data_IF_879586547650
#
_entry.id   IF_879586547650
#
_cell.length_a   1.000
_cell.length_b   1.000
_cell.length_c   1.000
_cell.angle_alpha   90.00
_cell.angle_beta   90.00
_cell.angle_gamma   90.00
#
_symmetry.space_group_name_H-M   'P 1'
#
loop_
_entity.id
_entity.type
_entity.pdbx_description
1 polymer ?
#
# COMPACT_ATOMS: atom_id res chain seq x y z
N UNK A 1 -22.06 -15.38 14.26
CA UNK A 1 -21.41 -14.22 14.57
C UNK A 1 -21.60 -12.59 14.01
N UNK A 2 -21.35 -11.43 14.20
CA UNK A 2 -21.18 -10.57 13.26
C UNK A 2 -20.50 -10.01 12.88
N UNK A 3 -20.33 -9.65 11.45
CA UNK A 3 -19.62 -9.78 10.11
C UNK A 3 -18.38 -8.76 10.71
N UNK A 4 -17.06 -9.08 10.63
CA UNK A 4 -15.87 -7.64 10.83
C UNK A 4 -16.04 -6.52 10.18
N UNK A 5 -16.93 -6.45 8.68
CA UNK A 5 -16.86 -4.92 8.13
C UNK A 5 -17.86 -4.57 9.35
N UNK A 6 -19.12 -5.33 9.31
CA UNK A 6 -20.17 -4.19 10.82
C UNK A 6 -19.94 -3.92 12.07
N UNK A 7 -19.31 -4.49 12.31
CA UNK A 7 -18.51 -4.30 13.66
C UNK A 7 -17.35 -3.04 13.78
N UNK A 8 -16.87 -3.56 12.29
CA UNK A 8 -15.44 -1.74 12.41
C UNK A 8 -16.52 -0.86 12.11
N UNK A 9 -17.74 -0.57 11.27
CA UNK A 9 -18.64 0.42 11.14
C UNK A 9 -19.17 1.43 12.11
N UNK A 10 -19.60 0.26 13.05
CA UNK A 10 -20.04 0.02 14.41
C UNK A 10 -19.27 0.55 15.54
N UNK A 11 -17.76 0.51 15.72
CA UNK A 11 -17.31 0.80 16.54
C UNK A 11 -16.68 2.61 16.39
N UNK A 12 -16.48 3.23 17.34
CA UNK A 12 -16.48 4.27 17.96
C UNK A 12 -14.84 4.72 17.23
N UNK A 13 -14.17 5.94 17.25
CA UNK A 13 -13.18 6.66 17.09
C UNK A 13 -11.88 6.12 18.04
N UNK A 14 -12.13 6.36 19.08
CA UNK A 14 -11.02 5.78 20.38
C UNK A 14 -11.47 4.09 20.22
N UNK A 15 -12.00 3.48 19.78
CA UNK A 15 -12.56 2.38 19.72
C UNK A 15 -11.38 1.43 18.71
N UNK A 16 -11.74 2.36 17.38
CA UNK A 16 -10.77 2.06 16.00
C UNK A 16 -9.61 2.34 16.77
N UNK A 17 -8.91 3.71 16.99
CA UNK A 17 -7.66 3.45 17.44
C UNK A 17 -6.87 3.00 18.41
N UNK A 18 -7.47 2.08 19.77
CA UNK A 18 -6.82 1.48 20.08
C UNK A 18 -6.88 -0.29 19.85
N UNK A 19 -7.64 -0.61 18.37
CA UNK A 19 -7.26 -1.82 17.87
C UNK A 19 -6.01 -0.87 16.75
N UNK A 20 -6.00 0.00 16.00
CA UNK A 20 -4.91 0.21 15.31
C UNK A 20 -3.78 0.17 16.00
N UNK A 21 -3.54 0.78 17.15
CA UNK A 21 -2.55 0.62 18.11
C UNK A 21 -2.10 -1.02 18.53
N UNK A 22 -2.80 -1.66 18.94
CA UNK A 22 -2.79 -3.18 19.02
C UNK A 22 -2.34 -3.82 18.41
N UNK A 23 -2.66 -3.80 16.62
CA UNK A 23 -2.34 -4.13 15.22
C UNK A 23 -0.82 -4.04 15.19
N UNK A 24 -0.77 -2.27 15.23
CA UNK A 24 0.36 -1.73 14.91
C UNK A 24 1.85 -2.25 15.69
N UNK A 25 1.39 -2.91 17.16
CA UNK A 25 2.50 -3.72 17.70
C UNK A 25 2.76 -4.96 16.88
N UNK A 26 1.94 -5.26 16.06
CA UNK A 26 2.94 -6.08 15.21
C UNK A 26 3.67 -5.52 14.07
N UNK A 27 4.98 -5.78 13.31
CA UNK A 27 5.68 -5.31 12.61
C UNK A 27 5.25 -5.14 10.84
N UNK A 28 4.40 -6.34 10.54
CA UNK A 28 4.17 -6.85 9.07
C UNK A 28 2.79 -5.64 8.99
N UNK A 29 1.90 -5.43 10.07
CA UNK A 29 1.03 -4.94 10.00
C UNK A 29 1.17 -3.16 10.22
N UNK A 30 1.84 -2.78 10.83
CA UNK A 30 2.51 -1.17 11.14
C UNK A 30 2.78 -0.88 9.82
N UNK A 31 3.64 -1.60 8.67
CA UNK A 31 4.20 -0.97 7.35
C UNK A 31 2.47 -1.06 6.66
N UNK A 32 1.95 -1.68 6.76
CA UNK A 32 0.49 -1.66 5.93
C UNK A 32 0.01 -0.12 6.14
N UNK A 33 -0.05 -0.24 7.56
CA UNK A 33 -1.09 1.00 8.19
C UNK A 33 -0.40 2.41 7.85
N UNK A 34 0.80 2.59 7.79
CA UNK A 34 1.51 3.17 7.55
C UNK A 34 1.61 3.90 6.35
N UNK A 35 1.46 3.25 5.33
CA UNK A 35 1.62 2.88 3.57
C UNK A 35 -0.21 3.65 3.68
N UNK A 36 -1.18 3.10 4.54
CA UNK A 36 -2.41 3.74 4.01
C UNK A 36 -2.51 4.98 4.41
N UNK A 37 -1.84 4.86 5.72
CA UNK A 37 -2.01 6.94 6.21
C UNK A 37 -0.93 7.92 5.39
N UNK A 38 0.09 7.12 4.76
CA UNK A 38 0.71 8.41 4.21
C UNK A 38 -0.28 8.57 2.33
N UNK A 39 -0.85 7.57 1.90
CA UNK A 39 -1.34 7.51 1.06
C UNK A 39 -2.86 8.21 0.99
N UNK A 40 -3.16 8.43 2.30
CA UNK A 40 -4.57 9.73 2.44
C UNK A 40 -3.67 10.75 2.56
N UNK A 41 -2.93 10.97 2.96
CA UNK A 41 -1.80 12.20 3.71
C UNK A 41 -2.05 12.83 2.19
N UNK A 42 -0.86 11.96 1.29
CA UNK A 42 -0.73 12.35 -0.37
C UNK A 42 -2.06 12.60 -1.12
N UNK A 43 -3.46 11.75 -0.72
CA UNK A 43 -4.98 12.54 -1.32
C UNK A 43 -4.84 13.83 -0.55
N UNK A 44 -5.07 13.91 0.48
CA UNK A 44 -5.60 15.22 0.92
C UNK A 44 -4.85 16.43 0.36
N UNK A 45 -3.38 16.22 0.52
CA UNK A 45 -2.49 17.53 -0.06
C UNK A 45 -3.08 17.71 -1.83
N UNK A 46 -2.85 16.80 -2.26
CA UNK A 46 -3.24 16.53 -3.90
C UNK A 46 -4.26 17.44 -4.16
N UNK A 47 -5.57 17.08 -3.04
CA UNK A 47 -7.03 17.50 -3.36
C UNK A 47 -7.11 19.15 -3.12
N UNK A 48 -6.00 19.35 -2.28
CA UNK A 48 -6.10 20.58 -1.44
C UNK A 48 -5.18 21.32 -2.65
N UNK A 49 -4.29 21.16 -3.33
CA UNK A 49 -3.30 21.51 -4.00
C UNK A 49 -4.11 21.49 -5.47
N UNK A 50 -5.06 20.73 -5.73
CA UNK A 50 -6.28 21.17 -7.14
C UNK A 50 -7.27 21.89 -6.84
N UNK A 51 -7.80 22.03 -5.72
CA UNK A 51 -8.43 22.95 -5.35
C UNK A 51 -8.28 24.67 -5.31
N UNK A 52 -6.92 24.51 -5.19
CA UNK A 52 -6.17 26.06 -4.64
C UNK A 52 -6.02 26.16 -6.36
N UNK A 53 -5.43 25.48 -7.41
CA UNK A 53 -5.47 26.09 -8.45
C UNK A 53 -6.49 26.03 -9.45
N UNK A 54 -7.89 25.25 -9.15
CA UNK A 54 -9.20 25.96 -9.64
C UNK A 54 -9.13 26.97 -9.03
N UNK A 55 -9.17 27.69 -7.77
CA UNK A 55 -9.38 29.16 -7.30
C UNK A 55 -8.52 30.29 -7.89
N UNK A 56 -7.43 29.92 -8.46
CA UNK A 56 -6.54 31.01 -8.86
C UNK A 56 -6.83 30.90 -10.45
N UNK A 57 -7.50 29.75 -11.35
CA UNK A 57 -8.03 29.50 -12.70
C UNK A 57 -9.30 30.67 -12.79
N UNK A 58 -10.03 30.31 -12.00
CA UNK A 58 -11.25 31.29 -11.76
C UNK A 58 -10.76 32.85 -10.90
N UNK A 59 -9.81 33.03 -11.03
CA UNK A 59 -9.65 34.51 -10.49
C UNK A 59 -9.68 35.49 -11.44
N UNK A 60 -9.31 34.74 -12.84
CA UNK A 60 -8.95 35.37 -14.11
C UNK A 60 -10.58 35.74 -14.26
N UNK A 61 -11.53 34.97 -14.30
CA UNK A 61 -12.97 35.22 -14.85
C UNK A 61 -13.51 35.42 -13.71
N UNK A 62 -14.66 36.97 -13.89
CA UNK A 62 -15.23 37.42 -12.97
C UNK A 62 -15.35 37.97 -11.28
N UNK A 63 -15.47 39.10 -11.18
CA UNK A 63 -15.82 40.49 -10.18
C UNK A 63 -17.62 40.13 -10.08
N UNK A 64 -17.42 38.73 -8.92
CA UNK A 64 -19.51 38.49 -8.42
C UNK A 64 -19.42 38.21 -7.19
N UNK A 65 -20.63 38.89 -6.60
CA UNK A 65 -20.72 38.40 -5.43
C UNK A 65 -21.17 37.07 -4.90
N UNK A 66 -20.84 36.56 -3.99
CA UNK A 66 -21.59 35.28 -3.06
C UNK A 66 -20.90 34.64 -1.65
N UNK A 67 -22.12 34.92 -1.04
CA UNK A 67 -21.33 33.91 0.39
C UNK A 67 -20.33 33.01 0.58
N UNK A 68 -19.16 33.07 1.77
CA UNK A 68 -18.09 32.53 2.35
C UNK A 68 -18.35 31.35 2.93
N UNK A 69 -19.48 30.72 2.67
CA UNK A 69 -19.67 28.94 3.10
C UNK A 69 -18.24 28.24 2.54
N UNK A 70 -17.23 27.76 3.22
CA UNK A 70 -16.38 27.05 2.54
C UNK A 70 -17.35 25.72 2.96
N UNK A 71 -17.65 24.84 2.15
CA UNK A 71 -18.24 23.54 2.00
C UNK A 71 -16.86 22.49 2.86
N UNK A 72 -17.81 22.42 4.36
CA UNK A 72 -16.58 21.28 4.65
C UNK A 72 -16.19 20.06 4.04
N UNK A 73 -15.14 19.35 3.85
CA UNK A 73 -14.46 18.60 2.48
C UNK A 73 -15.42 17.62 2.62
N UNK A 74 -16.62 17.22 1.60
CA UNK A 74 -16.89 15.94 1.80
C UNK A 74 -16.28 14.79 2.22
N UNK A 75 -16.41 14.62 2.97
CA UNK A 75 -15.51 12.88 3.60
C UNK A 75 -16.13 12.11 2.42
N UNK A 76 -15.13 11.98 1.30
CA UNK A 76 -14.98 10.95 0.27
C UNK A 76 -15.00 9.66 1.08
N UNK A 77 -16.00 8.29 0.99
CA UNK A 77 -16.04 6.89 1.65
C UNK A 77 -15.11 6.42 0.62
N UNK A 78 -13.52 6.77 0.46
CA UNK A 78 -13.09 5.89 -0.51
C UNK A 78 -12.64 4.42 -0.06
N UNK A 79 -13.27 3.64 -1.12
CA UNK A 79 -13.04 2.39 -0.60
C UNK A 79 -11.48 1.54 -0.83
N UNK A 80 -10.46 1.89 0.06
CA UNK A 80 -9.12 2.12 -0.17
C UNK A 80 -9.10 0.54 -0.18
N UNK A 81 -8.14 -0.61 -1.03
CA UNK A 81 -7.44 -1.66 -0.83
C UNK A 81 -6.10 -1.45 -1.15
N UNK A 82 -5.62 -2.53 -0.28
CA UNK A 82 -4.24 -2.76 -0.29
C UNK A 82 -3.72 -3.89 -1.45
N UNK A 83 -3.00 -3.73 -2.16
CA UNK A 83 -2.65 -4.62 -3.66
C UNK A 83 -1.80 -5.82 -3.20
N UNK A 84 -2.51 -6.87 -3.06
CA UNK A 84 -1.57 -8.44 -2.40
C UNK A 84 -0.37 -8.52 -3.73
N UNK A 85 0.25 -7.64 -4.10
CA UNK A 85 1.20 -8.05 -5.50
C UNK A 85 2.52 -6.65 -5.05
N UNK A 86 2.10 -5.39 -4.63
CA UNK A 86 3.10 -4.09 -4.67
C UNK A 86 2.33 -4.26 -3.07
N UNK A 87 2.08 -4.44 -2.67
CA UNK A 87 1.48 -4.07 -0.77
C UNK A 87 1.03 -2.60 -0.54
N UNK A 88 0.87 -1.83 -1.86
CA UNK A 88 0.71 -0.98 -1.89
C UNK A 88 -0.81 -0.60 -1.77
N UNK A 89 -1.80 0.72 -1.14
CA UNK A 89 -2.78 1.25 -1.08
C UNK A 89 -3.27 1.79 -2.47
N UNK A 90 -4.75 1.12 -3.08
CA UNK A 90 -5.07 2.13 -4.22
C UNK A 90 -6.75 1.76 -4.22
N UNK A 91 -7.20 2.49 -5.08
CA UNK A 91 -8.74 3.00 -5.26
C UNK A 91 -8.92 2.60 -6.56
N UNK A 92 -10.06 1.36 -6.07
CA UNK A 92 -9.84 0.04 -7.60
C UNK A 92 -10.83 0.76 -8.57
N UNK A 93 -11.71 2.20 -8.71
CA UNK A 93 -12.02 3.42 -9.68
C UNK A 93 -10.87 3.64 -10.34
N UNK A 94 -9.84 4.28 -9.56
CA UNK A 94 -8.45 4.99 -10.56
C UNK A 94 -7.74 3.75 -10.71
N UNK A 95 -7.98 2.21 -10.84
CA UNK A 95 -7.05 1.18 -10.81
C UNK A 95 -6.91 1.15 -12.92
N UNK A 96 -5.92 1.54 -13.20
CA UNK A 96 -5.46 1.06 -14.62
C UNK A 96 -4.83 -0.69 -14.84
N UNK A 97 -4.50 -0.36 -16.15
CA UNK A 97 -3.39 -1.64 -16.71
C UNK A 97 -1.99 -1.41 -16.56
N UNK A 98 -1.70 -0.23 -15.64
CA UNK A 98 -0.10 0.17 -15.45
C UNK A 98 -0.06 0.87 -14.09
N UNK A 99 -1.47 0.94 -13.18
CA UNK A 99 -0.75 1.41 -12.02
C UNK A 99 -0.46 0.43 -10.81
N UNK A 100 0.18 -0.94 -11.08
CA UNK A 100 0.73 -1.40 -9.78
C UNK A 100 1.77 -1.54 -11.05
N UNK A 101 2.92 -1.16 -10.26
CA UNK A 101 4.35 -1.75 -10.58
C UNK A 101 4.73 -2.95 -9.44
N UNK A 102 5.20 -4.18 -10.06
CA UNK A 102 5.60 -4.92 -8.78
C UNK A 102 6.93 -6.25 -9.29
N UNK A 103 7.39 -6.71 -8.98
CA UNK A 103 8.66 -7.70 -8.84
C UNK A 103 7.83 -9.04 -8.90
N UNK A 104 7.76 -9.68 -10.07
CA UNK A 104 7.35 -11.73 -9.52
C UNK A 104 8.61 -12.33 -9.00
N UNK A 105 9.53 -11.94 -9.21
CA UNK A 105 11.12 -13.20 -8.74
C UNK A 105 11.46 -12.68 -7.33
N UNK A 106 12.70 -13.06 -7.04
CA UNK A 106 12.48 -13.43 -5.52
C UNK A 106 13.93 -12.27 -5.23
N UNK A 107 14.44 -11.69 -3.68
CA UNK A 107 15.32 -10.91 -3.85
C UNK A 107 16.75 -12.13 -3.81
N UNK A 108 17.85 -12.09 -4.26
CA UNK A 108 18.98 -12.34 -4.16
C UNK A 108 19.83 -11.60 -3.44
N UNK A 109 20.24 -12.01 -2.64
CA UNK A 109 22.04 -11.27 -2.01
C UNK A 109 22.98 -11.99 -2.32
N UNK A 110 24.19 -10.99 -2.72
CA UNK A 110 25.27 -11.29 -3.29
C UNK A 110 26.39 -12.32 -2.16
N UNK A 111 26.70 -13.31 -2.32
CA UNK A 111 27.49 -13.84 -1.21
C UNK A 111 28.85 -14.00 -1.98
N UNK A 112 29.90 -14.04 -1.15
CA UNK A 112 31.54 -13.89 -1.75
C UNK A 112 31.96 -14.29 -0.54
N UNK A 113 32.49 -15.51 -1.08
CA UNK A 113 33.78 -16.01 -0.04
C UNK A 113 35.15 -15.85 -0.44
N UNK A 114 36.16 -16.73 -0.15
CA UNK A 114 37.86 -16.56 -0.55
C UNK A 114 38.01 -16.80 -1.93
N UNK A 115 36.80 -17.19 -2.70
CA UNK A 115 36.98 -18.35 -4.23
C UNK A 115 35.94 -18.04 -4.96
N UNK A 116 34.61 -17.77 -4.83
CA UNK A 116 33.71 -17.65 -5.43
C UNK A 116 32.50 -16.16 -5.07
N UNK A 117 32.02 -15.92 -6.30
CA UNK A 117 30.88 -14.44 -6.11
C UNK A 117 29.75 -15.42 -6.61
N UNK A 118 28.44 -15.50 -5.96
CA UNK A 118 27.13 -15.76 -5.84
C UNK A 118 26.05 -15.18 -5.56
N UNK A 119 25.07 -15.79 -6.09
CA UNK A 119 23.47 -14.78 -5.72
C UNK A 119 23.05 -16.27 -4.68
N UNK A 120 22.63 -15.85 -3.70
CA UNK A 120 21.66 -16.71 -3.39
C UNK A 120 19.93 -16.03 -2.69
N UNK A 121 18.90 -16.97 -2.42
CA UNK A 121 17.80 -16.49 -2.22
C UNK A 121 18.21 -15.83 -1.08
N UNK A 122 17.88 -14.61 -0.47
CA UNK A 122 18.02 -13.89 0.31
C UNK A 122 17.63 -13.98 1.62
N UNK A 123 16.26 -14.89 1.27
CA UNK A 123 15.58 -15.64 2.54
C UNK A 123 16.15 -16.66 3.15
N UNK A 124 17.31 -17.09 2.45
CA UNK A 124 17.87 -18.94 2.84
C UNK A 124 19.52 -18.27 2.89
N UNK A 125 20.23 -17.14 2.47
CA UNK A 125 21.15 -16.16 2.89
C UNK A 125 21.69 -16.73 4.32
N UNK A 126 23.00 -17.30 4.61
CA UNK A 126 23.87 -17.42 6.32
C UNK A 126 23.60 -15.82 6.16
N UNK A 127 23.88 -15.84 7.95
CA UNK A 127 23.75 -14.75 8.55
C UNK A 127 24.59 -14.10 8.52
N UNK A 128 25.96 -14.81 7.91
CA UNK A 128 27.25 -14.15 7.92
C UNK A 128 26.87 -13.23 6.74
N UNK A 129 26.43 -13.33 5.76
CA UNK A 129 26.26 -12.72 4.71
C UNK A 129 24.73 -11.65 4.79
N UNK A 130 23.98 -11.93 5.25
CA UNK A 130 22.71 -11.09 5.77
C UNK A 130 23.15 -9.76 6.52
N UNK A 131 24.38 -10.17 7.50
CA UNK A 131 24.81 -9.08 8.89
C UNK A 131 25.63 -8.02 7.45
N UNK A 132 26.20 -7.91 6.33
CA UNK A 132 26.85 -7.71 5.31
C UNK A 132 25.67 -6.71 4.71
N UNK A 133 26.01 -5.22 5.36
CA UNK A 133 25.21 -4.17 4.93
C UNK A 133 25.51 -3.82 3.29
N UNK A 134 26.75 -4.09 2.93
CA UNK A 134 26.98 -3.57 1.70
C UNK A 134 27.04 -4.33 0.56
N UNK A 135 26.52 -5.77 0.85
CA UNK A 135 26.08 -6.55 0.23
C UNK A 135 25.55 -6.19 -0.94
N UNK A 136 25.72 -6.57 -2.37
CA UNK A 136 24.53 -6.05 -3.03
C UNK A 136 22.76 -6.85 -3.21
N UNK A 137 22.00 -6.59 -3.10
CA UNK A 137 21.07 -7.18 -3.37
C UNK A 137 20.30 -7.25 -4.31
N UNK A 138 19.84 -7.63 -5.49
CA UNK A 138 19.29 -7.70 -6.97
C UNK A 138 17.68 -8.58 -7.02
N UNK A 139 16.83 -8.31 -7.57
CA UNK A 139 15.84 -9.27 -8.08
C UNK A 139 15.85 -9.99 -8.87
N UNK A 140 15.41 -10.96 -8.98
CA UNK A 140 15.69 -12.32 -9.99
C UNK A 140 14.91 -11.31 -11.32
N UNK A 141 14.23 -11.33 -11.34
CA UNK A 141 12.64 -11.46 -12.58
C UNK A 141 13.68 -10.47 -13.28
N UNK A 142 14.33 -9.29 -13.12
CA UNK A 142 14.86 -7.91 -13.58
C UNK A 142 16.55 -7.12 -13.46
N UNK A 143 17.28 -8.41 -12.54
CA UNK A 143 18.63 -7.74 -11.69
C UNK A 143 18.30 -6.29 -11.50
N UNK A 144 17.17 -5.91 -11.02
CA UNK A 144 17.63 -4.75 -10.87
C UNK A 144 18.05 -4.35 -8.92
N UNK A 145 18.95 -3.79 -8.64
CA UNK A 145 19.15 -3.06 -7.11
C UNK A 145 18.04 -2.87 -6.44
N UNK A 146 18.02 -3.23 -4.90
CA UNK A 146 17.15 -3.07 -3.96
C UNK A 146 17.00 -1.38 -4.17
N UNK A 147 15.91 -0.45 -4.06
CA UNK A 147 15.93 0.45 -3.93
C UNK A 147 15.92 0.79 -5.06
N UNK A 148 16.30 0.52 -6.22
CA UNK A 148 16.30 1.34 -8.05
C UNK A 148 15.33 1.02 -8.70
N UNK A 149 14.40 -0.11 -8.52
CA UNK A 149 13.10 -0.69 -9.44
C UNK A 149 12.15 -0.30 -8.39
N UNK A 150 10.89 0.25 -8.44
CA UNK A 150 9.58 0.11 -8.34
C UNK A 150 8.93 -0.89 -8.66
N UNK A 151 9.41 -1.67 -9.65
CA UNK A 151 8.34 -2.86 -9.83
C UNK A 151 8.92 -3.08 -11.89
N UNK A 152 9.25 -4.58 -12.31
CA UNK A 152 8.96 -4.32 -13.87
C UNK A 152 8.17 -5.28 -14.50
N UNK A 153 7.01 -5.41 -14.13
CA UNK A 153 5.89 -5.95 -14.34
C UNK A 153 4.88 -4.74 -13.99
N UNK A 154 3.94 -4.36 -15.25
CA UNK A 154 2.92 -3.21 -15.03
C UNK A 154 1.69 -3.85 -15.18
N UNK A 155 1.08 -3.78 -13.98
CA UNK A 155 -0.66 -4.47 -14.38
C UNK A 155 -1.22 -3.45 -13.60
N UNK A 156 -3.07 -4.04 -13.64
CA UNK A 156 -3.91 -3.67 -12.49
C UNK A 156 -3.65 -4.02 -10.73
N UNK A 157 -3.74 -3.15 -9.96
CA UNK A 157 -3.60 -4.13 -8.87
C UNK A 157 -4.76 -4.97 -8.51
N UNK A 158 -4.20 -5.79 -7.63
CA UNK A 158 -5.21 -6.86 -7.38
C UNK A 158 -5.48 -6.77 -5.74
N UNK A 159 -6.52 -7.10 -5.22
CA UNK A 159 -7.23 -6.83 -3.74
C UNK A 159 -6.58 -7.68 -3.49
N UNK A 160 -5.73 -7.49 -2.12
CA UNK A 160 -5.51 -8.80 -1.10
C UNK A 160 -6.72 -8.86 -0.56
N UNK A 161 -7.64 -10.00 -0.60
CA UNK A 161 -8.55 -10.31 0.09
C UNK A 161 -8.44 -11.55 1.46
N UNK A 162 -8.65 -11.61 2.01
CA UNK A 162 -8.86 -12.43 3.16
C UNK A 162 -8.72 -13.81 2.76
N UNK A 163 -8.32 -14.96 3.32
CA UNK A 163 -8.95 -16.01 2.72
C UNK A 163 -9.62 -16.12 3.30
N UNK A 164 -11.06 -16.17 3.16
CA UNK A 164 -12.21 -17.06 3.59
C UNK A 164 -12.46 -18.27 3.63
N UNK A 165 -11.69 -19.08 4.83
CA UNK A 165 -11.83 -20.41 4.83
C UNK A 165 -13.31 -21.02 4.47
N UNK A 166 -13.94 -21.26 3.44
CA UNK A 166 -15.31 -21.71 2.94
C UNK A 166 -15.58 -23.08 2.98
N UNK A 167 -14.70 -24.05 3.92
CA UNK A 167 -14.74 -25.28 4.11
C UNK A 167 -15.98 -24.93 5.12
N UNK A 168 -17.46 -24.77 4.84
CA UNK A 168 -18.54 -24.97 5.09
C UNK A 168 -18.94 -26.51 4.66
N UNK A 169 -18.78 -27.68 5.46
CA UNK A 169 -19.52 -28.67 5.78
C UNK A 169 -20.47 -29.17 4.59
N UNK A 170 -20.05 -29.79 3.67
CA UNK A 170 -20.94 -30.84 2.46
C UNK A 170 -20.98 -32.37 3.31
N UNK A 171 -21.54 -31.75 4.52
CA UNK A 171 -21.93 -33.43 5.01
C UNK A 171 -23.49 -32.81 5.47
N UNK A 172 -24.30 -33.45 5.02
CA UNK A 172 -25.34 -33.92 5.40
C UNK A 172 -26.24 -34.82 4.52
N UNK A 173 -26.60 -35.52 4.82
CA UNK A 173 -27.70 -37.14 3.94
C UNK A 173 -28.67 -36.69 3.39
#
# INVERSE_FOLDING_TARGET
MANLHSRIQEASKEELAQILKAVCSFTDTHYHVESVLDYLDDKKQSEAAAAAKRRLSTRRASLSNKSWAQPLPKTVKRNIKMCKLCELPFVEKENTNESCLYHWGKWLLECENEHEVWFADLDKAGEEFTSNKDAMCIIDCCNSQRGASKGCVKRKHVALVPDVDTSEDSSDN
#
